data_IF_937467750039
#
_entry.id   IF_937467750039
#
_cell.length_a   1.000
_cell.length_b   1.000
_cell.length_c   1.000
_cell.angle_alpha   90.00
_cell.angle_beta   90.00
_cell.angle_gamma   90.00
#
_symmetry.space_group_name_H-M   'P 1'
#
loop_
_entity.id
_entity.type
_entity.pdbx_description
1 polymer ?
#
# COMPACT_ATOMS: atom_id res chain seq x y z
N UNK A 1 20.83 -10.30 -17.25
CA UNK A 1 20.94 -10.47 -15.59
C UNK A 1 20.45 -8.91 -15.04
N UNK A 2 19.40 -9.02 -15.04
CA UNK A 2 18.54 -7.63 -14.19
C UNK A 2 19.49 -7.36 -13.01
N UNK A 3 19.29 -5.83 -12.85
CA UNK A 3 20.21 -5.63 -11.37
C UNK A 3 19.11 -4.86 -10.94
N UNK A 4 18.05 -4.46 -11.41
CA UNK A 4 16.80 -3.40 -10.87
C UNK A 4 15.75 -4.33 -10.21
N UNK A 5 15.03 -3.62 -9.95
CA UNK A 5 13.51 -4.08 -9.76
C UNK A 5 12.88 -3.98 -10.66
N UNK A 6 12.05 -4.18 -11.44
CA UNK A 6 10.91 -3.88 -12.27
C UNK A 6 9.62 -3.60 -11.67
N UNK A 7 9.58 -2.73 -11.12
CA UNK A 7 7.90 -2.48 -10.27
C UNK A 7 6.84 -1.70 -11.58
N UNK A 8 5.28 -2.46 -11.80
CA UNK A 8 4.13 -1.89 -12.80
C UNK A 8 3.38 -2.65 -11.82
N UNK A 9 2.84 -1.81 -11.65
CA UNK A 9 1.28 -2.64 -11.22
C UNK A 9 0.09 -1.83 -12.25
N UNK A 10 -0.19 -3.21 -12.63
CA UNK A 10 -1.33 -3.27 -13.78
C UNK A 10 -2.83 -3.60 -13.11
N UNK A 11 -4.01 -2.95 -13.41
CA UNK A 11 -4.63 -3.39 -12.58
C UNK A 11 -5.79 -4.52 -14.01
N UNK A 12 -6.10 -4.76 -13.27
CA UNK A 12 -7.18 -6.09 -14.20
C UNK A 12 -8.41 -5.40 -14.80
N UNK A 13 -8.97 -4.48 -14.67
CA UNK A 13 -9.82 -3.52 -14.51
C UNK A 13 -9.73 -2.01 -14.39
N UNK A 14 -10.34 -0.78 -15.06
CA UNK A 14 -10.31 0.42 -14.60
C UNK A 14 -11.24 0.42 -13.87
N UNK A 15 -10.49 1.35 -12.40
CA UNK A 15 -11.67 1.58 -11.40
C UNK A 15 -12.76 2.71 -12.75
N UNK A 16 -14.32 2.16 -12.04
CA UNK A 16 -15.13 3.11 -11.84
C UNK A 16 -15.45 4.26 -11.32
N UNK A 17 -16.49 5.21 -11.26
CA UNK A 17 -16.60 6.82 -11.07
C UNK A 17 -16.29 6.95 -9.19
N UNK A 18 -17.21 5.64 -8.88
CA UNK A 18 -17.15 5.64 -7.75
C UNK A 18 -16.19 4.88 -7.04
N UNK A 19 -15.40 5.14 -5.93
CA UNK A 19 -14.51 4.84 -5.23
C UNK A 19 -14.52 4.47 -3.88
N UNK A 20 -14.73 5.07 -3.19
CA UNK A 20 -14.10 4.85 -1.79
C UNK A 20 -15.01 6.24 -0.85
N UNK A 21 -15.60 5.92 -0.08
CA UNK A 21 -16.24 6.96 0.77
C UNK A 21 -15.64 6.65 2.12
N UNK A 22 -15.03 6.97 3.17
CA UNK A 22 -14.53 6.78 4.88
C UNK A 22 -16.08 8.06 4.93
N UNK A 23 -16.58 7.27 5.87
CA UNK A 23 -17.56 7.82 6.85
C UNK A 23 -17.58 7.82 8.39
N UNK A 24 -17.49 9.14 8.63
CA UNK A 24 -16.91 8.79 10.25
C UNK A 24 -16.14 8.01 10.81
N UNK A 25 -15.48 7.50 10.61
CA UNK A 25 -14.37 6.48 11.58
C UNK A 25 -13.49 6.85 12.76
N UNK A 26 -14.32 6.52 13.65
CA UNK A 26 -13.86 6.44 15.09
C UNK A 26 -13.19 5.24 15.73
N UNK A 27 -12.23 5.26 16.48
CA UNK A 27 -11.30 4.29 16.89
C UNK A 27 -10.63 4.30 17.98
N UNK A 28 -11.06 3.90 19.03
CA UNK A 28 -10.74 3.62 20.42
C UNK A 28 -9.43 2.66 20.44
N UNK A 29 -7.84 2.62 20.99
CA UNK A 29 -7.29 1.74 21.16
C UNK A 29 -6.27 1.75 22.47
N UNK A 30 -6.61 0.62 23.61
CA UNK A 30 -5.91 0.81 24.68
C UNK A 30 -6.68 2.18 25.54
N UNK A 31 -7.77 2.78 25.33
CA UNK A 31 -8.34 3.51 26.17
C UNK A 31 -8.15 5.02 25.44
N UNK A 32 -7.50 4.96 24.01
CA UNK A 32 -6.66 6.19 23.18
C UNK A 32 -7.87 6.26 22.41
N UNK A 33 -8.24 7.25 22.25
CA UNK A 33 -9.15 7.90 20.88
C UNK A 33 -7.77 8.28 19.86
N UNK A 34 -7.62 7.15 18.90
CA UNK A 34 -6.85 7.33 18.17
C UNK A 34 -7.59 8.00 16.61
N UNK A 35 -8.35 7.34 16.04
CA UNK A 35 -9.21 8.45 15.25
C UNK A 35 -10.89 8.75 15.50
N UNK A 36 -11.01 9.94 15.42
CA UNK A 36 -11.83 11.04 15.79
C UNK A 36 -12.24 11.07 14.39
N UNK A 37 -13.66 10.74 14.33
CA UNK A 37 -14.91 11.18 13.30
C UNK A 37 -13.92 11.34 11.57
N UNK A 38 -13.41 10.83 11.62
CA UNK A 38 -12.17 11.12 10.08
C UNK A 38 -13.26 10.36 8.92
N UNK A 39 -13.26 11.78 8.31
CA UNK A 39 -14.40 11.45 6.61
C UNK A 39 -13.44 12.04 5.27
N UNK A 40 -13.70 10.90 4.36
CA UNK A 40 -12.76 11.81 3.23
C UNK A 40 -13.64 10.77 2.21
N UNK A 41 -14.12 11.26 0.45
CA UNK A 41 -14.15 10.67 -0.11
C UNK A 41 -13.06 10.75 -1.28
N UNK A 42 -12.60 9.48 -1.40
CA UNK A 42 -11.28 9.07 -2.40
C UNK A 42 -12.39 9.14 -3.88
N UNK A 43 -11.82 9.80 -4.99
CA UNK A 43 -11.83 10.28 -6.33
C UNK A 43 -11.43 9.61 -7.64
N UNK A 44 -11.92 8.80 -8.58
CA UNK A 44 -11.13 8.78 -10.03
C UNK A 44 -9.50 9.40 -10.10
N UNK A 45 -8.56 8.58 -9.99
CA UNK A 45 -6.98 9.21 -10.29
C UNK A 45 -6.57 9.94 -8.87
N UNK A 46 -6.66 9.83 -7.92
CA UNK A 46 -6.67 10.04 -6.59
C UNK A 46 -5.39 9.35 -6.03
N UNK A 47 -4.22 9.83 -6.00
CA UNK A 47 -3.17 9.43 -5.60
C UNK A 47 -2.31 10.28 -3.71
N UNK A 48 -3.43 9.74 -2.80
CA UNK A 48 -3.36 10.37 -1.53
C UNK A 48 -1.98 10.12 -0.96
N UNK A 49 -1.39 11.35 -0.56
CA UNK A 49 -0.33 11.37 0.36
C UNK A 49 -0.82 11.37 2.46
N UNK A 50 -1.00 10.12 3.20
CA UNK A 50 -1.42 10.46 4.14
C UNK A 50 -0.28 10.96 5.42
N UNK A 51 -0.73 12.03 6.17
CA UNK A 51 0.25 12.77 7.49
C UNK A 51 -1.01 12.61 8.60
N UNK A 52 -0.03 12.66 9.67
CA UNK A 52 -0.76 12.60 11.18
C UNK A 52 -0.19 13.42 11.93
N UNK A 53 -0.77 13.78 12.98
CA UNK A 53 0.13 14.25 14.36
C UNK A 53 0.59 12.63 15.05
N UNK A 54 -0.40 12.24 14.87
CA UNK A 54 0.13 10.91 15.81
C UNK A 54 0.32 9.96 14.46
N UNK A 55 1.30 9.14 15.02
CA UNK A 55 1.67 8.17 13.18
C UNK A 55 0.96 6.90 13.75
N UNK A 56 0.41 6.24 14.60
CA UNK A 56 -0.60 5.70 14.87
C UNK A 56 -1.86 5.58 13.92
N UNK A 57 -2.44 6.38 13.66
CA UNK A 57 -3.44 7.22 13.08
C UNK A 57 -3.37 6.63 11.97
N UNK A 58 -1.70 6.96 10.80
CA UNK A 58 -2.17 6.42 9.81
C UNK A 58 -2.36 4.92 9.42
N UNK A 59 -1.49 4.02 10.09
CA UNK A 59 -0.98 2.96 10.26
C UNK A 59 -2.38 2.22 10.72
N UNK A 60 -3.48 2.44 11.17
CA UNK A 60 -4.95 2.28 12.18
C UNK A 60 -6.10 2.66 10.75
N UNK A 61 -5.89 3.40 10.56
CA UNK A 61 -6.78 4.11 9.39
C UNK A 61 -6.82 2.96 8.14
N UNK A 62 -5.32 2.85 7.37
CA UNK A 62 -5.25 1.69 6.33
C UNK A 62 -5.60 0.43 7.10
N UNK A 63 -5.37 0.19 8.07
CA UNK A 63 -5.66 -1.36 8.72
C UNK A 63 -7.01 -1.29 8.29
N UNK A 64 -7.73 -0.46 8.77
CA UNK A 64 -9.17 -0.31 8.89
C UNK A 64 -9.93 -0.09 6.92
N UNK A 65 -9.42 0.61 6.48
CA UNK A 65 -9.67 0.31 4.85
C UNK A 65 -9.35 -0.96 4.61
N UNK A 66 -8.38 -1.59 4.87
CA UNK A 66 -8.02 -2.46 4.18
C UNK A 66 -8.96 -3.85 4.46
N UNK A 67 -9.74 -3.87 5.68
CA UNK A 67 -10.64 -4.63 6.21
C UNK A 67 -9.67 -5.57 7.12
N UNK A 68 -8.76 -5.29 7.77
CA UNK A 68 -8.36 -6.29 8.95
C UNK A 68 -8.15 -5.55 10.55
N UNK A 69 -9.22 -4.55 10.32
CA UNK A 69 -9.52 -3.65 11.61
C UNK A 69 -10.38 -3.05 11.61
N UNK A 70 -11.71 -3.90 12.49
CA UNK A 70 -12.97 -3.50 12.53
C UNK A 70 -13.24 -1.62 13.19
N UNK A 71 -13.89 -0.58 12.89
CA UNK A 71 -13.72 0.13 13.15
C UNK A 71 -15.54 0.49 14.60
N UNK A 72 -15.01 1.40 14.89
CA UNK A 72 -15.76 1.63 16.64
C UNK A 72 -17.15 1.74 16.34
N UNK A 73 -16.93 2.98 15.30
CA UNK A 73 -17.94 3.78 14.57
C UNK A 73 -17.67 4.40 13.50
N UNK A 74 -18.55 4.60 12.32
CA UNK A 74 -18.10 4.65 11.07
C UNK A 74 -18.27 3.46 10.23
N UNK A 75 -18.53 3.92 8.68
CA UNK A 75 -18.61 2.79 7.70
C UNK A 75 -17.69 3.01 6.38
N UNK A 76 -17.46 1.91 6.14
CA UNK A 76 -16.54 2.34 4.81
C UNK A 76 -18.06 2.06 3.34
N UNK A 77 -17.93 3.63 2.81
CA UNK A 77 -18.80 2.56 1.46
C UNK A 77 -18.15 2.56 -0.48
N UNK A 78 -17.53 1.31 -0.41
CA UNK A 78 -16.80 1.04 -1.74
C UNK A 78 -17.64 1.11 -2.88
N UNK A 79 -17.29 1.63 -3.77
CA UNK A 79 -17.41 1.51 -5.43
C UNK A 79 -17.45 0.10 -5.41
N UNK A 80 -18.61 -0.68 -6.13
CA UNK A 80 -18.77 -1.62 -6.91
C UNK A 80 -17.31 -2.55 -7.95
N UNK A 81 -16.68 -1.41 -8.30
CA UNK A 81 -15.36 -1.90 -8.92
C UNK A 81 -14.22 -1.68 -9.11
N UNK A 82 -14.23 -1.71 -7.46
CA UNK A 82 -12.73 -1.12 -6.72
C UNK A 82 -12.07 -2.75 -6.05
N UNK A 83 -11.32 -3.23 -6.29
CA UNK A 83 -10.18 -3.64 -5.65
C UNK A 83 -9.26 -3.18 -5.21
N UNK A 84 -8.80 -3.85 -3.94
CA UNK A 84 -7.49 -3.27 -2.90
C UNK A 84 -6.63 -4.61 -2.59
N UNK A 85 -5.23 -3.86 -2.53
CA UNK A 85 -4.24 -4.44 -2.10
C UNK A 85 -3.55 -3.75 -0.96
N UNK A 86 -2.89 -4.29 0.12
CA UNK A 86 -2.26 -4.03 1.62
C UNK A 86 -0.90 -4.26 1.32
N UNK A 87 -0.28 -2.86 1.58
CA UNK A 87 1.31 -3.19 1.81
C UNK A 87 1.25 -2.97 3.42
N UNK A 88 1.24 -3.24 4.31
CA UNK A 88 0.99 -3.06 5.56
C UNK A 88 2.19 -2.75 6.75
N UNK A 89 2.53 -1.86 7.12
CA UNK A 89 4.12 -1.79 7.88
C UNK A 89 4.61 -2.52 8.38
N UNK A 90 3.91 -3.46 9.36
CA UNK A 90 4.73 -4.80 10.07
C UNK A 90 3.81 -6.05 8.81
N UNK A 91 5.02 -6.45 8.36
CA UNK A 91 4.54 -7.63 7.20
C UNK A 91 4.94 -8.87 8.09
N UNK A 92 5.38 -8.80 9.13
CA UNK A 92 5.61 -10.50 9.85
C UNK A 92 4.62 -11.18 9.54
N UNK A 93 3.41 -11.13 9.99
CA UNK A 93 2.21 -12.05 9.92
C UNK A 93 2.06 -12.80 8.59
N UNK A 94 2.31 -12.14 7.52
CA UNK A 94 2.57 -12.30 5.80
C UNK A 94 3.25 -13.90 6.24
N UNK A 95 4.34 -13.92 6.84
CA UNK A 95 4.92 -15.12 6.63
C UNK A 95 5.75 -15.84 7.82
N UNK A 96 4.57 -16.46 8.55
CA UNK A 96 4.92 -17.03 9.36
C UNK A 96 4.91 -18.46 9.00
N UNK A 97 4.76 -19.49 7.67
CA UNK A 97 4.67 -20.22 7.33
C UNK A 97 6.05 -20.84 7.36
N UNK A 98 5.86 -22.20 6.47
CA UNK A 98 7.14 -23.25 5.86
C UNK A 98 7.06 -22.54 4.60
N UNK A 99 6.10 -22.06 4.05
CA UNK A 99 6.24 -22.22 2.61
C UNK A 99 7.02 -21.75 1.99
N UNK A 100 7.61 -22.01 0.44
CA UNK A 100 9.14 -21.77 -0.07
C UNK A 100 8.58 -20.37 -0.63
N UNK A 101 8.83 -19.20 -1.12
CA UNK A 101 8.24 -17.91 -1.80
C UNK A 101 7.60 -17.88 -2.83
N UNK A 102 7.81 -18.94 -3.76
CA UNK A 102 7.43 -19.34 -4.93
C UNK A 102 5.62 -20.30 -4.37
N UNK A 103 5.60 -20.79 -3.52
CA UNK A 103 4.73 -21.64 -3.26
C UNK A 103 3.29 -20.34 -2.24
N UNK A 104 4.27 -19.21 -1.29
CA UNK A 104 3.26 -18.22 -1.06
C UNK A 104 2.87 -17.28 -1.65
N UNK A 105 3.69 -16.89 -2.90
CA UNK A 105 3.09 -16.09 -4.10
C UNK A 105 1.78 -16.78 -4.80
N UNK A 106 2.31 -18.18 -4.44
CA UNK A 106 1.04 -18.63 -6.07
C UNK A 106 -0.46 -18.97 -4.65
N UNK A 107 -0.33 -18.51 -3.44
CA UNK A 107 -1.70 -19.09 -2.37
C UNK A 107 -2.18 -17.48 -3.25
N UNK A 108 -1.30 -16.30 -3.44
CA UNK A 108 -2.39 -15.55 -3.79
C UNK A 108 -3.06 -15.58 -5.51
N UNK A 109 -2.35 -15.94 -6.25
CA UNK A 109 -2.53 -16.23 -7.53
C UNK A 109 -3.87 -16.59 -8.07
N UNK A 110 -4.42 -16.14 -8.95
CA UNK A 110 -5.70 -16.91 -9.60
C UNK A 110 -5.46 -17.71 -10.54
N UNK A 111 -4.44 -17.51 -11.43
CA UNK A 111 -3.69 -18.77 -12.25
C UNK A 111 -2.59 -19.25 -11.26
N UNK A 112 -2.82 -20.56 -11.09
CA UNK A 112 -1.89 -21.53 -10.45
C UNK A 112 -0.21 -21.64 -11.34
N UNK A 113 -0.59 -21.47 -12.23
CA UNK A 113 1.00 -21.70 -13.15
C UNK A 113 2.12 -21.26 -12.82
N UNK A 114 3.19 -21.85 -12.16
CA UNK A 114 4.75 -21.88 -11.60
C UNK A 114 5.27 -20.86 -12.40
N UNK A 115 5.40 -20.87 -13.77
CA UNK A 115 5.91 -20.02 -14.86
C UNK A 115 5.53 -18.33 -14.64
N UNK A 116 3.98 -18.10 -14.35
CA UNK A 116 3.07 -17.06 -14.35
C UNK A 116 3.55 -16.46 -13.00
N UNK A 117 3.38 -16.97 -11.87
CA UNK A 117 3.85 -16.68 -10.51
C UNK A 117 5.42 -16.38 -10.21
N UNK A 118 6.54 -17.17 -11.01
CA UNK A 118 7.67 -16.77 -10.40
C UNK A 118 7.79 -15.84 -11.57
N UNK A 119 7.26 -15.66 -12.61
CA UNK A 119 7.50 -13.82 -13.26
C UNK A 119 7.32 -12.75 -12.69
N UNK A 120 6.65 -12.59 -11.73
CA UNK A 120 6.57 -11.70 -10.59
C UNK A 120 7.77 -11.47 -9.82
N UNK A 121 7.82 -13.13 -9.16
CA UNK A 121 8.93 -12.81 -8.26
C UNK A 121 10.65 -12.28 -8.89
N UNK A 122 10.39 -12.42 -10.04
CA UNK A 122 11.49 -12.19 -11.34
C UNK A 122 12.00 -11.06 -11.11
N UNK A 123 11.03 -9.89 -11.56
CA UNK A 123 10.55 -9.00 -11.33
C UNK A 123 11.44 -7.89 -10.38
N UNK A 124 11.24 -8.77 -9.19
CA UNK A 124 11.48 -8.19 -7.71
C UNK A 124 13.21 -8.97 -7.22
N UNK A 125 13.52 -9.33 -8.71
CA UNK A 125 15.01 -10.42 -8.54
C UNK A 125 15.33 -11.42 -7.72
N UNK A 126 14.31 -12.05 -7.29
CA UNK A 126 14.13 -13.55 -7.03
C UNK A 126 14.14 -14.61 -7.69
N UNK A 127 15.19 -15.31 -8.33
CA UNK A 127 15.61 -16.35 -9.69
C UNK A 127 16.44 -17.54 -8.83
N UNK A 128 15.76 -18.27 -9.51
CA UNK A 128 16.32 -19.92 -9.24
C UNK A 128 16.25 -20.47 -7.63
N UNK A 129 17.26 -20.91 -7.38
CA UNK A 129 17.15 -21.35 -5.93
C UNK A 129 16.33 -20.09 -4.90
N UNK A 130 16.40 -18.37 -4.71
CA UNK A 130 16.37 -17.86 -4.29
C UNK A 130 14.77 -17.77 -4.12
N UNK A 131 13.74 -18.24 -5.34
CA UNK A 131 12.88 -18.41 -5.04
C UNK A 131 11.99 -19.86 -4.59
N UNK A 132 12.95 -20.22 -3.82
CA UNK A 132 12.56 -21.42 -3.17
C UNK A 132 12.92 -21.44 -1.28
N UNK A 133 13.66 -20.27 -1.05
CA UNK A 133 13.43 -20.26 0.11
C UNK A 133 12.44 -20.14 0.76
N UNK A 134 12.49 -20.93 2.45
CA UNK A 134 11.01 -20.35 2.78
C UNK A 134 10.53 -18.98 3.90
N UNK A 135 9.78 -18.72 3.47
CA UNK A 135 8.96 -17.49 3.89
C UNK A 135 9.64 -17.01 5.17
N UNK A 136 9.43 -18.06 6.08
CA UNK A 136 9.64 -17.39 7.37
C UNK A 136 11.40 -17.14 8.28
N UNK A 137 12.07 -17.33 7.22
CA UNK A 137 13.62 -17.42 7.03
C UNK A 137 14.01 -15.67 6.29
N UNK A 138 12.75 -14.52 5.79
CA UNK A 138 13.66 -13.72 5.02
C UNK A 138 13.70 -12.85 5.67
N UNK A 139 14.89 -11.97 4.82
CA UNK A 139 15.07 -10.53 5.52
C UNK A 139 13.65 -9.57 5.91
N UNK A 140 14.17 -8.84 6.09
CA UNK A 140 13.21 -7.59 5.93
C UNK A 140 13.17 -6.80 4.51
N UNK A 141 14.58 -6.63 3.98
CA UNK A 141 14.51 -6.11 2.82
C UNK A 141 13.49 -7.29 1.84
N UNK A 142 14.17 -8.87 1.83
CA UNK A 142 13.45 -9.95 1.23
C UNK A 142 11.90 -9.72 1.22
N UNK A 143 11.57 -9.80 2.55
CA UNK A 143 10.24 -9.75 3.06
C UNK A 143 9.17 -8.69 1.82
N UNK A 144 9.60 -7.05 2.28
CA UNK A 144 9.49 -6.58 0.95
C UNK A 144 9.02 -6.33 -0.29
N UNK A 145 9.95 -7.12 -0.82
CA UNK A 145 10.08 -7.78 -2.44
C UNK A 145 8.78 -8.61 -2.29
N UNK A 146 8.91 -9.22 -1.46
CA UNK A 146 8.13 -10.07 -1.66
C UNK A 146 6.33 -9.70 -1.51
N UNK A 147 6.45 -8.66 -0.68
CA UNK A 147 4.86 -8.20 -0.40
C UNK A 147 4.78 -7.29 -1.82
N UNK A 148 5.50 -6.81 -2.24
CA UNK A 148 5.21 -5.91 -3.72
C UNK A 148 4.92 -6.51 -5.04
N UNK A 149 5.77 -8.13 -5.06
CA UNK A 149 5.42 -9.45 -5.73
C UNK A 149 3.87 -9.37 -5.94
N UNK A 150 3.75 -9.28 -5.05
CA UNK A 150 1.84 -10.02 -4.24
C UNK A 150 0.69 -8.74 -4.74
N UNK A 151 1.45 -7.53 -4.73
CA UNK A 151 0.76 -6.37 -5.09
C UNK A 151 0.64 -6.29 -6.68
N UNK A 152 1.81 -6.43 -7.58
CA UNK A 152 1.91 -6.48 -8.66
C UNK A 152 0.78 -7.69 -9.56
N UNK A 153 1.20 -8.99 -8.59
CA UNK A 153 0.26 -10.08 -8.98
C UNK A 153 -1.13 -9.90 -8.56
N UNK A 154 -1.57 -9.11 -7.79
CA UNK A 154 -3.37 -9.13 -7.61
C UNK A 154 -4.43 -8.45 -8.39
N UNK A 155 -3.61 -7.06 -9.24
CA UNK A 155 -4.33 -6.74 -10.56
C UNK A 155 -5.12 -5.93 -9.94
N UNK A 156 -5.13 -5.38 -8.41
CA UNK A 156 -5.72 -4.14 -7.83
C UNK A 156 -5.58 -3.15 -8.55
N UNK A 157 -7.01 -2.63 -8.64
CA UNK A 157 -7.06 -1.12 -9.07
C UNK A 157 -7.01 -0.11 -7.51
N UNK A 158 -7.18 -0.26 -6.39
CA UNK A 158 -6.47 0.50 -5.59
C UNK A 158 -5.59 -0.18 -4.53
N UNK A 159 -4.27 0.47 -4.44
CA UNK A 159 -3.14 -0.55 -3.74
C UNK A 159 -3.36 0.95 -2.50
N UNK A 160 -2.78 0.17 -1.38
CA UNK A 160 -2.13 1.11 -0.10
C UNK A 160 -1.04 0.63 0.02
N UNK A 161 -0.13 1.75 0.63
CA UNK A 161 0.83 1.50 0.92
C UNK A 161 1.53 2.15 2.33
N UNK A 162 1.77 1.31 3.52
CA UNK A 162 2.13 2.28 4.55
C UNK A 162 3.35 1.46 4.67
N UNK A 163 4.33 2.72 4.82
CA UNK A 163 5.74 2.92 4.85
C UNK A 163 6.58 1.90 4.23
N UNK A 164 6.53 1.80 2.69
CA UNK A 164 6.75 0.90 1.80
C UNK A 164 8.36 0.83 1.15
N UNK A 165 8.85 1.89 1.91
CA UNK A 165 10.17 2.51 1.46
C UNK A 165 11.70 1.80 2.71
N UNK A 166 11.04 1.72 3.88
CA UNK A 166 11.97 1.65 4.36
C UNK A 166 12.75 0.38 5.05
N UNK A 167 12.84 -0.58 4.26
CA UNK A 167 13.47 -1.93 3.89
C UNK A 167 14.27 -2.03 2.33
N UNK A 168 14.16 -0.71 1.83
CA UNK A 168 14.17 -0.81 0.06
C UNK A 168 15.79 -0.30 0.23
N UNK A 169 16.97 -0.29 -0.94
CA UNK A 169 17.71 0.44 -1.17
C UNK A 169 17.53 1.59 -2.23
N UNK A 170 18.46 2.01 -2.73
CA UNK A 170 17.98 3.15 -3.29
C UNK A 170 17.53 2.93 -4.71
N UNK A 171 17.93 1.94 -5.37
CA UNK A 171 17.44 1.49 -6.60
C UNK A 171 16.08 1.26 -6.62
N UNK A 172 15.99 0.07 -5.61
CA UNK A 172 14.17 0.05 -5.45
C UNK A 172 13.03 0.67 -4.84
N UNK A 173 13.81 1.55 -3.94
CA UNK A 173 12.91 2.66 -3.98
C UNK A 173 12.58 4.12 -5.18
N UNK A 174 13.61 4.04 -6.06
CA UNK A 174 13.61 4.51 -7.37
C UNK A 174 12.56 4.14 -8.31
N UNK A 175 12.78 2.22 -8.13
CA UNK A 175 11.58 1.43 -9.23
C UNK A 175 10.48 1.12 -8.90
N UNK A 176 9.86 1.70 -7.24
CA UNK A 176 8.91 1.77 -6.64
C UNK A 176 7.92 2.98 -6.79
N UNK A 177 9.04 4.52 -6.87
CA UNK A 177 8.51 5.73 -7.08
C UNK A 177 8.18 5.87 -8.71
N UNK A 178 8.28 5.47 -9.88
CA UNK A 178 8.43 4.77 -10.67
C UNK A 178 7.23 4.00 -10.97
N UNK A 179 6.87 2.90 -10.41
CA UNK A 179 5.65 2.14 -10.42
C UNK A 179 4.38 2.66 -9.79
N UNK A 180 4.66 3.56 -8.62
CA UNK A 180 3.36 4.10 -8.25
C UNK A 180 2.99 5.72 -8.92
N UNK A 181 4.13 6.14 -9.38
CA UNK A 181 3.47 7.31 -10.53
C UNK A 181 3.31 7.04 -11.28
N UNK A 182 3.27 6.28 -12.46
CA UNK A 182 2.61 5.39 -13.27
C UNK A 182 1.36 4.62 -13.84
N UNK A 183 1.53 4.38 -12.33
CA UNK A 183 0.10 3.55 -11.90
C UNK A 183 -1.27 4.30 -12.44
N UNK A 184 -1.90 3.64 -12.78
CA UNK A 184 -3.54 3.79 -13.48
C UNK A 184 -4.37 3.74 -12.98
N UNK A 185 -4.18 3.45 -11.21
CA UNK A 185 -5.33 3.28 -10.41
C UNK A 185 -5.37 4.30 -9.29
N UNK A 186 -5.61 3.80 -8.43
CA UNK A 186 -5.50 4.75 -6.95
C UNK A 186 -4.85 4.24 -5.68
N UNK A 187 -4.38 5.21 -5.77
CA UNK A 187 -3.08 4.91 -3.98
C UNK A 187 -3.48 5.59 -2.95
N UNK A 188 -3.31 4.94 -1.95
CA UNK A 188 -3.56 5.51 -0.76
C UNK A 188 -2.03 4.95 -0.13
N UNK A 189 -1.56 6.13 0.59
CA UNK A 189 0.14 5.84 1.07
C UNK A 189 0.24 7.01 1.96
N UNK A 190 1.32 6.47 2.95
CA UNK A 190 2.18 7.46 3.72
C UNK A 190 4.04 6.82 3.67
N UNK A 191 4.67 7.61 3.19
CA UNK A 191 6.18 7.22 3.29
C UNK A 191 7.03 8.23 3.83
N UNK A 192 8.05 8.08 4.92
CA UNK A 192 9.02 9.15 5.17
C UNK A 192 9.95 9.29 3.67
N UNK A 193 9.51 8.96 3.20
CA UNK A 193 10.64 9.20 1.21
C UNK A 193 10.00 10.36 0.84
N UNK A 194 10.81 11.84 1.17
CA UNK A 194 10.47 13.21 0.38
C UNK A 194 10.10 12.93 -0.95
N UNK A 195 10.82 12.17 -1.35
CA UNK A 195 11.06 12.26 -3.04
C UNK A 195 9.87 11.84 -3.61
N UNK A 196 9.78 10.16 -3.19
CA UNK A 196 8.35 9.30 -2.92
C UNK A 196 7.00 10.05 -3.30
N UNK A 197 7.08 11.02 -1.88
CA UNK A 197 6.08 11.95 -1.10
C UNK A 197 5.73 12.83 -2.77
N UNK A 198 6.42 13.56 -2.90
CA UNK A 198 6.62 14.69 -3.70
C UNK A 198 6.05 14.07 -5.62
N UNK A 199 6.54 13.18 -5.74
CA UNK A 199 6.40 12.95 -7.38
C UNK A 199 5.22 11.85 -7.03
N UNK A 200 4.57 11.19 -6.31
CA UNK A 200 3.18 10.43 -6.50
C UNK A 200 2.38 11.30 -5.91
N UNK A 201 1.99 11.89 -4.76
CA UNK A 201 0.54 12.10 -4.31
C UNK A 201 0.48 14.07 -5.19
N UNK A 202 -0.72 13.56 -5.76
CA UNK A 202 -1.91 14.78 -5.88
C UNK A 202 -2.71 15.19 -4.87
N UNK A 203 -2.95 14.94 -3.78
CA UNK A 203 -3.56 15.02 -2.71
C UNK A 203 -3.29 14.98 -1.50
N UNK A 204 -2.88 15.56 0.14
CA UNK A 204 -2.85 15.15 0.98
C UNK A 204 -3.56 15.53 1.72
N UNK A 205 -3.60 14.00 2.66
CA UNK A 205 -5.23 14.46 4.01
C UNK A 205 -4.25 14.44 4.98
N UNK A 206 -3.96 15.26 6.13
CA UNK A 206 -3.36 15.43 7.27
C UNK A 206 -4.05 15.10 8.41
N UNK A 207 -3.97 13.52 9.29
CA UNK A 207 -5.31 13.89 10.38
C UNK A 207 -4.52 14.76 11.46
N UNK A 208 -5.10 15.95 12.00
CA UNK A 208 -4.56 16.38 13.18
C UNK A 208 -5.52 15.76 14.52
N UNK A 209 -4.91 16.69 15.09
CA UNK A 209 -5.53 16.13 16.69
C UNK A 209 -7.19 16.51 16.62
N UNK A 210 -7.81 17.52 16.06
CA UNK A 210 -8.73 17.70 16.37
C UNK A 210 -9.59 18.47 15.03
N UNK A 211 -9.17 17.62 13.60
CA UNK A 211 -9.61 17.49 12.66
C UNK A 211 -8.81 17.05 11.02
N UNK A 212 -9.76 17.09 10.22
CA UNK A 212 -8.77 16.84 8.93
C UNK A 212 -8.33 17.47 7.79
N UNK A 213 -7.28 18.27 7.33
CA UNK A 213 -7.09 19.14 6.64
C UNK A 213 -7.08 17.95 5.53
N UNK A 214 -7.82 18.28 4.28
CA UNK A 214 -7.47 17.60 2.87
C UNK A 214 -7.17 18.84 1.84
N UNK A 215 -6.26 19.07 0.76
CA UNK A 215 -5.27 19.50 0.24
C UNK A 215 -5.41 18.80 -0.68
N UNK A 216 -6.25 19.70 -2.24
CA UNK A 216 -5.44 18.93 -3.62
C UNK A 216 -4.55 19.54 -4.24
N UNK A 217 -3.27 19.06 -3.43
CA UNK A 217 -1.60 20.11 -3.67
C UNK A 217 -0.78 18.79 -3.55
N UNK A 218 0.24 19.01 -4.31
CA UNK A 218 1.61 18.59 -4.06
C UNK A 218 2.40 18.73 -2.33
N UNK A 219 3.36 17.93 -2.12
CA UNK A 219 3.69 17.92 -1.04
C UNK A 219 4.09 18.73 -0.81
N UNK A 220 5.69 19.55 -1.06
CA UNK A 220 5.97 20.58 -1.25
C UNK A 220 5.08 21.75 -0.91
N UNK A 221 3.80 22.03 -1.89
CA UNK A 221 2.94 23.25 -1.45
C UNK A 221 2.33 22.53 0.03
N UNK A 222 1.83 21.88 0.07
CA UNK A 222 1.41 21.62 1.14
C UNK A 222 2.27 21.78 2.31
N UNK A 223 3.79 21.54 2.68
CA UNK A 223 4.80 22.10 3.66
C UNK A 223 4.70 23.56 3.60
N UNK A 224 4.51 24.37 2.22
CA UNK A 224 4.70 25.75 2.13
C UNK A 224 3.51 26.41 2.79
N UNK A 225 2.30 25.91 3.06
CA UNK A 225 1.33 26.25 3.95
C UNK A 225 0.57 26.08 5.25
N UNK A 226 1.81 25.26 5.92
CA UNK A 226 2.21 25.28 7.12
C UNK A 226 2.85 26.44 7.85
#
# INVERSE_FOLDING_TARGET
>A
NRKYPYIDFKPDREPGKEILQVKNITKTVNGEKILDNVSFTVKPNDKIAFLADNENAKTLLFQIIAGEVEPDEGELVWGTTITSNYFPEDNNYLFESDLSITDWLRGYSKDPDETYVRSFLGRMLFSGEEALKKVNVLSGGEKVRCVLSKMMLSGANLLIFDEPTNHLDMESITALNEGMAKFKGIILFTSHDHQLTQTVANRIIDIKADKVVDREVTYNEYLGME
#
